data_IF_112549620901
#
_entry.id   IF_112549620901
#
_cell.length_a   1.000
_cell.length_b   1.000
_cell.length_c   1.000
_cell.angle_alpha   90.00
_cell.angle_beta   90.00
_cell.angle_gamma   90.00
#
_symmetry.space_group_name_H-M   'P 1'
#
loop_
_entity.id
_entity.type
_entity.pdbx_description
1 polymer ?
#
# COMPACT_ATOMS: atom_id res chain seq x y z
N UNK A 1 -26.54 5.00 -1.36
CA UNK A 1 -26.55 5.87 -0.51
C UNK A 1 -25.17 6.30 -0.34
N UNK A 2 -24.23 5.24 -0.36
CA UNK A 2 -22.82 4.93 -0.39
C UNK A 2 -22.14 6.45 -1.27
N UNK A 3 -22.46 6.41 -2.46
CA UNK A 3 -22.04 7.92 -3.30
C UNK A 3 -22.20 8.94 -2.34
N UNK A 4 -22.89 9.51 -2.05
CA UNK A 4 -23.74 10.56 -1.44
C UNK A 4 -23.33 10.40 0.20
N UNK A 5 -23.01 9.84 0.69
CA UNK A 5 -21.90 9.47 2.07
C UNK A 5 -20.41 10.08 1.73
N UNK A 6 -19.52 9.14 0.72
CA UNK A 6 -18.75 9.82 0.36
C UNK A 6 -18.71 11.42 0.09
N UNK A 7 -19.41 11.76 -1.13
CA UNK A 7 -19.36 12.93 -1.20
C UNK A 7 -19.77 13.86 -0.30
N UNK A 8 -20.55 13.51 0.91
CA UNK A 8 -20.81 14.84 2.04
C UNK A 8 -19.63 14.66 2.97
N UNK A 9 -18.87 13.70 3.09
CA UNK A 9 -17.26 13.76 3.56
C UNK A 9 -16.43 14.81 2.76
N UNK A 10 -16.68 14.81 1.62
CA UNK A 10 -15.75 15.75 0.51
C UNK A 10 -16.25 16.77 0.71
N UNK A 11 -17.70 17.08 1.15
CA UNK A 11 -18.33 18.46 1.68
C UNK A 11 -18.17 19.22 2.77
N UNK A 12 -18.10 18.54 4.14
CA UNK A 12 -18.52 18.91 5.04
C UNK A 12 -16.56 18.66 5.39
N UNK A 13 -16.24 19.74 6.26
CA UNK A 13 -15.06 19.49 7.12
C UNK A 13 -15.35 18.61 8.56
N UNK A 14 -14.27 17.80 8.40
CA UNK A 14 -14.41 16.57 9.45
C UNK A 14 -14.43 17.92 11.05
N UNK A 15 -15.50 17.64 11.67
CA UNK A 15 -15.61 17.60 12.93
C UNK A 15 -15.26 16.69 14.31
N UNK A 16 -14.13 17.03 14.97
CA UNK A 16 -13.99 16.00 16.26
C UNK A 16 -15.19 15.89 16.95
N UNK A 17 -15.62 15.23 17.06
CA UNK A 17 -16.50 14.45 17.98
C UNK A 17 -16.23 13.57 18.95
N UNK A 18 -14.91 12.82 18.88
CA UNK A 18 -14.06 11.79 20.05
C UNK A 18 -12.97 12.99 20.32
N UNK A 19 -13.29 13.12 22.07
CA UNK A 19 -12.55 14.11 23.59
C UNK A 19 -11.72 13.02 24.17
N UNK A 20 -12.22 12.03 24.35
CA UNK A 20 -11.21 10.96 24.99
C UNK A 20 -10.12 10.23 24.46
N UNK A 21 -10.60 10.04 23.39
CA UNK A 21 -9.04 9.31 22.91
C UNK A 21 -8.11 9.87 22.41
N UNK A 22 -6.71 9.96 22.63
CA UNK A 22 -5.58 10.28 21.89
C UNK A 22 -5.34 10.25 20.39
N UNK A 23 -4.97 11.47 20.05
CA UNK A 23 -4.86 11.87 18.40
C UNK A 23 -3.08 11.08 18.26
N UNK A 24 -3.14 10.18 17.74
CA UNK A 24 -1.91 10.18 17.02
C UNK A 24 -1.22 10.28 15.60
N UNK A 25 -0.26 11.03 15.56
CA UNK A 25 0.62 11.21 14.07
C UNK A 25 2.08 10.36 14.23
N UNK A 26 2.16 9.71 13.18
CA UNK A 26 3.55 8.94 13.07
C UNK A 26 4.29 9.18 14.34
N UNK A 27 3.54 8.72 15.55
CA UNK A 27 4.25 8.21 16.88
C UNK A 27 4.48 9.53 17.43
N UNK A 28 4.06 10.56 17.23
CA UNK A 28 3.33 11.72 17.84
C UNK A 28 2.05 11.33 18.54
N UNK A 29 1.96 12.09 19.82
CA UNK A 29 0.96 12.06 20.67
C UNK A 29 0.52 13.57 21.13
N UNK A 30 -1.13 14.04 21.10
CA UNK A 30 -1.91 14.39 21.21
C UNK A 30 -3.53 14.37 22.15
N UNK A 31 -3.59 15.48 23.03
CA UNK A 31 -4.90 15.58 23.92
C UNK A 31 -5.89 15.54 22.69
N UNK A 32 -6.66 14.48 22.60
CA UNK A 32 -8.07 14.54 21.92
C UNK A 32 -9.13 15.77 22.07
N UNK A 33 -8.89 16.32 23.52
CA UNK A 33 -9.94 17.53 23.67
C UNK A 33 -8.72 18.84 23.28
N UNK A 34 -9.50 19.55 22.14
CA UNK A 34 -9.29 21.23 22.07
C UNK A 34 -9.34 21.90 23.14
N UNK A 35 -8.43 21.78 24.45
CA UNK A 35 -7.62 22.74 25.39
C UNK A 35 -8.33 24.41 24.70
N UNK A 36 -9.41 24.49 24.57
CA UNK A 36 -10.00 26.06 25.27
C UNK A 36 -8.66 26.20 26.72
N UNK A 37 -8.03 27.16 26.38
CA UNK A 37 -7.19 27.38 27.45
C UNK A 37 -8.81 28.45 27.92
N UNK A 38 -9.32 27.90 29.18
CA UNK A 38 -10.09 29.21 30.20
C UNK A 38 -9.16 29.64 30.24
N UNK A 39 -8.18 30.89 29.92
CA UNK A 39 -7.73 31.62 30.62
C UNK A 39 -8.81 32.68 30.97
N UNK A 40 -9.08 32.77 32.21
CA UNK A 40 -9.34 33.99 32.67
C UNK A 40 -8.02 34.85 33.22
N UNK A 41 -8.61 36.07 32.53
CA UNK A 41 -7.63 37.32 32.93
C UNK A 41 -7.11 38.28 31.88
N UNK A 42 -7.58 39.19 31.32
CA UNK A 42 -7.03 40.44 31.08
C UNK A 42 -5.49 40.45 30.51
N UNK A 43 -6.09 41.13 29.20
CA UNK A 43 -5.37 41.87 28.57
C UNK A 43 -3.89 41.95 28.02
N UNK A 44 -3.67 41.42 26.78
CA UNK A 44 -2.33 42.29 26.19
C UNK A 44 -2.10 41.94 24.59
N UNK A 45 -2.28 42.63 23.70
CA UNK A 45 -2.02 42.97 22.25
C UNK A 45 -1.45 41.81 21.62
N UNK A 46 -2.99 40.84 20.63
CA UNK A 46 -1.78 39.76 19.49
C UNK A 46 -2.16 39.90 18.61
N UNK A 47 -0.68 39.91 17.95
CA UNK A 47 0.04 40.45 16.53
C UNK A 47 -1.04 39.03 15.70
N UNK A 48 -1.90 40.13 14.95
CA UNK A 48 -2.52 39.64 13.66
C UNK A 48 -1.80 38.58 12.56
N UNK A 49 -1.32 37.85 13.07
CA UNK A 49 -0.89 36.75 11.87
C UNK A 49 -1.64 36.09 11.14
N UNK A 50 -1.29 36.41 9.71
CA UNK A 50 -2.13 35.48 8.44
C UNK A 50 -2.02 34.28 9.12
N UNK A 51 -1.95 33.42 9.49
CA UNK A 51 -1.49 32.20 10.65
C UNK A 51 -3.15 32.13 11.58
N UNK A 52 -3.33 32.82 12.06
CA UNK A 52 -4.50 32.57 13.00
C UNK A 52 -5.76 32.47 12.42
N UNK A 53 -5.81 34.16 11.20
CA UNK A 53 -7.02 33.44 10.39
C UNK A 53 -7.40 32.49 9.27
N UNK A 54 -6.43 31.45 9.41
CA UNK A 54 -6.66 29.90 8.58
C UNK A 54 -7.33 28.74 9.74
N UNK A 55 -7.04 29.12 11.17
CA UNK A 55 -7.59 28.31 11.97
C UNK A 55 -8.73 28.76 12.53
N UNK A 56 -9.42 30.01 12.01
CA UNK A 56 -10.86 30.86 13.00
C UNK A 56 -11.80 29.94 13.28
N UNK A 57 -11.93 28.65 13.31
CA UNK A 57 -13.29 28.01 14.02
C UNK A 57 -12.35 26.53 14.32
N UNK A 58 -11.70 26.66 15.72
CA UNK A 58 -11.39 25.17 16.80
C UNK A 58 -12.74 24.30 16.51
N UNK A 59 -13.17 23.27 15.64
CA UNK A 59 -13.92 22.46 15.93
C UNK A 59 -13.75 21.46 16.71
N UNK A 60 -13.42 21.49 17.86
CA UNK A 60 -12.98 20.45 19.17
C UNK A 60 -11.88 20.25 18.48
N UNK A 61 -10.48 19.84 17.20
CA UNK A 61 -9.28 19.83 17.56
C UNK A 61 -8.36 20.49 18.53
N UNK A 62 -7.09 19.65 18.77
CA UNK A 62 -6.55 19.96 18.92
C UNK A 62 -4.96 21.28 17.86
N UNK A 63 -4.91 22.22 18.38
CA UNK A 63 -4.31 23.15 17.46
C UNK A 63 -2.76 22.45 17.02
N UNK A 64 -2.38 21.76 17.73
CA UNK A 64 -0.95 21.69 17.64
C UNK A 64 -0.86 20.09 16.65
N UNK A 65 -2.10 19.52 16.93
CA UNK A 65 -2.50 18.09 15.56
C UNK A 65 -2.61 18.85 14.76
N UNK A 66 -3.53 19.81 14.27
CA UNK A 66 -3.49 20.40 13.08
C UNK A 66 -2.28 21.11 12.36
N UNK A 67 -0.98 21.59 13.20
CA UNK A 67 -0.11 21.65 12.97
C UNK A 67 0.69 20.54 12.13
N UNK A 68 0.54 20.05 12.85
CA UNK A 68 1.36 18.67 12.49
C UNK A 68 0.46 17.99 11.07
N UNK A 69 -0.49 17.86 11.17
CA UNK A 69 -1.52 17.57 9.88
C UNK A 69 -1.11 18.34 8.53
N UNK A 70 -1.13 19.80 9.19
CA UNK A 70 -0.51 20.55 7.88
C UNK A 70 0.92 20.28 7.26
N UNK A 71 1.31 19.69 8.65
CA UNK A 71 3.12 19.96 7.94
C UNK A 71 3.28 18.63 7.57
N UNK A 72 2.55 17.51 6.94
CA UNK A 72 2.33 16.60 6.32
C UNK A 72 2.88 16.69 4.83
N UNK A 73 3.56 16.07 4.05
CA UNK A 73 3.56 16.19 2.26
C UNK A 73 2.03 15.36 2.06
N UNK A 74 1.13 16.00 0.99
CA UNK A 74 0.19 15.29 0.41
C UNK A 74 0.24 15.55 -0.75
N UNK A 75 0.41 14.55 -1.80
CA UNK A 75 0.51 14.24 -2.90
C UNK A 75 -0.98 13.94 -3.34
N UNK A 76 -1.30 14.50 -4.76
CA UNK A 76 -3.09 14.50 -4.91
C UNK A 76 -3.28 14.45 -6.59
N UNK A 77 -3.97 14.00 -7.33
CA UNK A 77 -3.63 14.08 -9.02
C UNK A 77 -3.76 15.40 -9.32
N UNK A 78 -3.12 15.34 -10.57
CA UNK A 78 -2.21 16.51 -11.41
C UNK A 78 -3.09 16.24 -12.73
N UNK A 79 -2.94 17.77 -13.60
CA UNK A 79 -3.25 17.91 -14.63
C UNK A 79 -2.33 18.78 -15.15
N UNK A 80 -2.06 18.40 -16.68
CA UNK A 80 -1.19 19.07 -17.67
C UNK A 80 0.36 19.33 -17.19
N UNK A 81 1.07 18.27 -16.94
CA UNK A 81 2.10 18.15 -16.33
C UNK A 81 2.34 17.44 -18.00
N UNK A 82 3.97 17.28 -17.95
CA UNK A 82 4.32 16.49 -19.41
C UNK A 82 3.62 15.31 -19.78
N UNK A 83 3.79 15.08 -20.76
CA UNK A 83 2.51 14.57 -21.25
C UNK A 83 3.69 12.85 -21.50
N UNK A 84 3.02 12.14 -20.91
CA UNK A 84 3.54 10.48 -20.63
C UNK A 84 3.11 9.85 -22.05
N UNK A 85 3.74 9.33 -23.14
CA UNK A 85 3.18 8.47 -23.82
C UNK A 85 2.90 7.17 -23.32
N UNK A 86 1.54 6.89 -24.09
CA UNK A 86 0.38 5.64 -24.00
C UNK A 86 1.26 4.46 -24.63
N UNK A 87 1.72 3.24 -23.42
CA UNK A 87 1.70 1.86 -24.32
C UNK A 87 0.90 1.53 -25.10
N UNK A 88 1.38 1.00 -26.49
CA UNK A 88 0.17 0.34 -27.75
C UNK A 88 -0.35 -0.99 -26.64
N UNK A 89 0.13 -1.75 -25.85
CA UNK A 89 -0.91 -2.87 -25.49
C UNK A 89 -1.51 -2.42 -24.22
N UNK A 90 -1.33 -0.54 -23.82
CA UNK A 90 -1.49 -0.11 -22.74
C UNK A 90 -3.10 0.59 -22.71
N UNK A 91 -3.62 0.38 -21.41
CA UNK A 91 -4.87 1.40 -21.50
C UNK A 91 -4.92 2.52 -21.90
N UNK A 92 -6.48 3.13 -22.91
CA UNK A 92 -6.30 4.27 -23.41
C UNK A 92 -6.38 5.23 -22.24
N UNK A 93 -5.78 6.50 -22.78
CA UNK A 93 -6.08 7.51 -22.26
C UNK A 93 -7.38 8.35 -22.05
N UNK A 94 -8.39 8.32 -22.98
CA UNK A 94 -9.65 8.45 -23.13
C UNK A 94 -10.88 7.44 -21.97
N UNK A 95 -10.70 7.49 -21.23
CA UNK A 95 -11.92 7.27 -20.09
C UNK A 95 -13.33 8.76 -19.90
N UNK A 96 -13.92 8.16 -20.57
CA UNK A 96 -15.25 9.01 -20.65
C UNK A 96 -16.23 9.18 -19.34
N UNK A 97 -15.62 8.71 -18.56
CA UNK A 97 -16.13 8.89 -16.95
C UNK A 97 -15.36 9.90 -16.10
N UNK A 98 -14.08 10.42 -16.43
CA UNK A 98 -13.11 11.07 -15.83
C UNK A 98 -13.44 12.36 -15.95
N UNK A 99 -13.58 12.67 -17.56
CA UNK A 99 -13.72 14.08 -18.17
C UNK A 99 -15.35 14.74 -17.41
N UNK A 100 -15.63 14.09 -16.63
CA UNK A 100 -17.19 15.01 -16.48
C UNK A 100 -16.67 15.51 -14.77
N UNK A 101 -15.88 14.89 -13.90
CA UNK A 101 -15.51 14.79 -12.57
C UNK A 101 -14.54 15.72 -11.93
N UNK A 102 -13.55 16.72 -12.55
CA UNK A 102 -13.42 17.99 -12.23
C UNK A 102 -12.62 18.37 -13.27
N UNK A 103 -12.45 19.59 -13.61
CA UNK A 103 -12.16 20.36 -14.17
C UNK A 103 -11.85 20.81 -15.82
N UNK A 104 -13.38 19.95 -16.69
CA UNK A 104 -13.48 19.80 -17.69
C UNK A 104 -12.59 20.21 -19.47
N UNK A 105 -12.65 21.83 -18.89
CA UNK A 105 -11.65 22.40 -20.30
C UNK A 105 -10.45 21.84 -20.15
N UNK A 106 -9.46 21.80 -19.37
CA UNK A 106 -8.32 21.71 -18.89
C UNK A 106 -7.67 19.79 -19.70
N UNK A 107 -8.43 19.39 -19.34
CA UNK A 107 -8.27 17.73 -19.46
C UNK A 107 -8.48 18.27 -21.36
N UNK A 108 -9.96 18.18 -21.98
CA UNK A 108 -10.00 18.49 -23.18
C UNK A 108 -9.09 18.69 -24.09
N UNK A 109 -8.24 19.83 -23.78
CA UNK A 109 -7.41 20.85 -24.65
C UNK A 109 -6.12 19.71 -24.63
N UNK A 110 -5.65 19.04 -23.54
CA UNK A 110 -4.46 18.42 -23.48
C UNK A 110 -4.66 17.15 -23.96
N UNK A 111 -6.45 16.82 -24.25
CA UNK A 111 -6.47 15.35 -25.01
C UNK A 111 -6.42 15.72 -26.50
N UNK A 112 -6.72 17.08 -27.18
CA UNK A 112 -6.92 17.63 -28.46
C UNK A 112 -5.52 17.29 -28.78
N UNK A 113 -4.88 17.94 -28.09
CA UNK A 113 -3.20 18.08 -28.76
C UNK A 113 -2.25 16.92 -28.68
N UNK A 114 -2.72 15.84 -27.42
CA UNK A 114 -1.60 14.47 -27.56
C UNK A 114 -2.75 13.90 -27.17
N UNK A 115 -3.19 13.08 -28.28
CA UNK A 115 -4.26 12.10 -28.40
C UNK A 115 -3.77 10.76 -27.90
N UNK A 116 -2.45 10.63 -27.98
CA UNK A 116 -2.14 9.30 -27.59
C UNK A 116 -1.10 9.66 -26.12
N UNK A 117 -1.26 10.65 -25.23
CA UNK A 117 -0.42 10.36 -24.04
C UNK A 117 -1.61 10.72 -23.07
N UNK A 118 -0.88 10.52 -21.95
CA UNK A 118 -1.35 10.81 -20.73
C UNK A 118 -0.93 12.17 -20.31
N UNK A 119 -1.82 13.18 -19.64
CA UNK A 119 -1.42 14.39 -19.53
C UNK A 119 -2.54 15.07 -17.97
N UNK A 120 -2.69 13.72 -17.44
CA UNK A 120 -3.41 13.29 -16.10
C UNK A 120 -3.49 12.28 -15.77
N UNK A 121 -3.39 11.97 -14.58
CA UNK A 121 -2.98 10.54 -13.40
C UNK A 121 -4.46 10.78 -12.70
N UNK A 122 -5.59 11.29 -13.16
CA UNK A 122 -6.85 10.74 -12.79
C UNK A 122 -7.57 9.77 -13.00
N UNK A 123 -8.07 8.69 -12.16
CA UNK A 123 -8.42 7.60 -11.82
C UNK A 123 -7.34 6.64 -12.19
N UNK A 124 -6.03 6.49 -11.97
CA UNK A 124 -4.90 5.46 -12.46
C UNK A 124 -4.10 5.42 -11.71
N UNK A 125 -3.51 7.08 -10.95
CA UNK A 125 -2.36 7.21 -10.06
C UNK A 125 -2.41 7.57 -8.87
N UNK A 126 -3.30 6.99 -8.10
CA UNK A 126 -3.60 7.34 -6.80
C UNK A 126 -2.44 6.48 -5.85
N UNK A 127 -1.94 5.49 -6.21
CA UNK A 127 -1.20 4.62 -5.59
C UNK A 127 0.45 5.08 -5.89
N UNK A 128 0.67 5.43 -6.88
CA UNK A 128 1.68 6.32 -7.01
C UNK A 128 1.58 7.84 -6.05
N UNK A 129 0.95 8.38 -6.05
CA UNK A 129 0.61 9.71 -5.49
C UNK A 129 0.40 9.32 -3.42
N UNK A 130 -0.36 8.44 -2.94
CA UNK A 130 0.26 7.53 -1.64
C UNK A 130 1.14 7.13 -1.58
N UNK A 131 2.19 6.54 -2.63
CA UNK A 131 3.48 6.33 -2.57
C UNK A 131 4.53 7.57 -2.43
N UNK A 132 4.54 8.53 -3.15
CA UNK A 132 4.80 9.58 -3.03
C UNK A 132 4.90 10.79 -1.77
N UNK A 133 3.62 10.12 -1.13
CA UNK A 133 3.41 10.95 0.45
C UNK A 133 4.29 10.24 1.33
N UNK A 134 4.05 9.00 1.23
CA UNK A 134 5.05 8.35 2.16
C UNK A 134 6.39 8.38 2.33
N UNK A 135 6.99 8.47 1.05
CA UNK A 135 8.32 8.55 0.36
C UNK A 135 8.53 10.11 0.99
N UNK A 136 7.83 10.96 0.49
CA UNK A 136 7.78 12.33 0.82
C UNK A 136 8.00 13.03 2.49
N UNK A 137 7.34 12.30 3.15
CA UNK A 137 7.34 12.36 4.64
C UNK A 137 8.29 11.61 4.98
N UNK A 138 8.81 10.78 4.77
CA UNK A 138 10.23 9.90 5.06
C UNK A 138 11.44 10.97 4.62
N UNK A 139 11.58 11.51 3.80
CA UNK A 139 12.73 12.25 3.53
C UNK A 139 12.00 13.81 4.14
N UNK A 140 10.92 13.88 4.46
CA UNK A 140 10.89 15.31 5.56
C UNK A 140 11.60 15.50 6.61
N UNK A 141 11.53 14.03 7.77
CA UNK A 141 12.64 13.71 8.65
C UNK A 141 14.03 13.66 8.47
N UNK A 142 14.49 13.59 6.86
CA UNK A 142 15.92 13.99 7.31
C UNK A 142 16.06 15.87 7.06
N UNK A 143 15.14 16.61 6.46
CA UNK A 143 15.63 17.56 5.67
C UNK A 143 14.88 18.89 6.30
N UNK A 144 15.82 19.66 6.84
CA UNK A 144 14.52 21.13 7.30
C UNK A 144 13.95 21.98 6.48
N UNK A 145 13.23 22.88 7.14
CA UNK A 145 12.71 23.70 6.30
C UNK A 145 12.77 24.90 4.96
N UNK A 146 14.05 25.11 5.27
CA UNK A 146 15.09 25.55 3.72
C UNK A 146 14.71 24.80 2.67
N UNK A 147 15.36 23.26 3.43
CA UNK A 147 15.64 22.49 2.48
C UNK A 147 14.33 21.77 1.92
N UNK A 148 13.13 22.41 2.53
CA UNK A 148 11.90 21.72 1.89
C UNK A 148 11.47 21.81 0.62
N UNK A 149 11.64 23.24 0.27
CA UNK A 149 11.45 23.81 -1.02
C UNK A 149 12.07 22.87 -1.90
N UNK A 150 12.98 22.09 -1.36
CA UNK A 150 14.27 21.29 -2.86
C UNK A 150 13.66 20.25 -2.91
N UNK A 151 13.29 19.72 -1.62
CA UNK A 151 12.49 18.57 -1.17
C UNK A 151 11.18 18.32 -2.03
N UNK A 152 10.52 19.29 -2.19
CA UNK A 152 9.03 19.40 -3.20
C UNK A 152 9.43 19.21 -4.59
N UNK A 153 10.38 19.99 -4.97
CA UNK A 153 10.76 19.95 -6.39
C UNK A 153 11.39 18.79 -7.20
N UNK A 154 11.96 17.65 -6.21
CA UNK A 154 11.75 16.23 -6.66
C UNK A 154 10.86 15.42 -6.64
N UNK A 155 9.35 15.83 -6.63
CA UNK A 155 8.04 15.38 -6.93
C UNK A 155 7.33 16.22 -7.80
N UNK A 156 7.87 16.86 -8.81
CA UNK A 156 7.12 17.69 -9.65
C UNK A 156 7.10 16.68 -10.53
N UNK A 157 5.77 16.87 -11.52
CA UNK A 157 5.53 15.79 -12.74
C UNK A 157 6.26 15.95 -13.70
N UNK A 158 7.35 15.89 -13.90
CA UNK A 158 8.74 16.34 -15.16
C UNK A 158 9.25 15.03 -15.31
N UNK A 159 10.11 14.54 -15.91
CA UNK A 159 10.63 13.98 -16.06
C UNK A 159 12.37 13.80 -15.20
N UNK A 160 12.73 15.06 -15.64
CA UNK A 160 13.19 15.50 -14.56
C UNK A 160 13.65 15.58 -13.46
N UNK A 161 12.10 15.49 -12.75
CA UNK A 161 12.21 15.19 -11.25
C UNK A 161 12.60 13.67 -11.07
N UNK A 162 13.75 13.38 -9.53
CA UNK A 162 13.71 12.13 -9.63
C UNK A 162 12.92 11.45 -9.22
N UNK A 163 11.54 11.49 -8.27
CA UNK A 163 10.31 11.08 -7.88
C UNK A 163 9.17 11.57 -8.12
N UNK A 164 9.26 11.98 -9.61
CA UNK A 164 7.82 12.41 -10.33
C UNK A 164 7.36 11.30 -11.03
N UNK A 165 6.00 11.60 -11.02
CA UNK A 165 5.26 10.20 -11.60
C UNK A 165 5.36 10.19 -12.57
N UNK A 166 6.35 10.51 -13.56
CA UNK A 166 6.92 10.21 -14.55
C UNK A 166 7.79 9.32 -14.67
N UNK A 167 8.84 9.01 -13.79
CA UNK A 167 9.99 8.47 -13.16
C UNK A 167 9.35 6.76 -12.39
N UNK A 168 8.57 7.27 -11.44
CA UNK A 168 7.46 5.62 -11.10
C UNK A 168 6.78 5.23 -12.39
N UNK A 169 6.37 5.82 -12.86
CA UNK A 169 5.11 4.75 -14.01
C UNK A 169 6.89 4.18 -15.18
N UNK A 170 7.75 4.87 -15.35
CA UNK A 170 8.98 4.20 -15.89
C UNK A 170 9.20 3.33 -15.49
N UNK A 171 9.88 3.24 -13.83
CA UNK A 171 9.88 2.32 -12.76
C UNK A 171 9.19 0.77 -12.83
N UNK A 172 7.89 1.45 -12.84
CA UNK A 172 6.74 0.65 -12.64
C UNK A 172 6.63 -0.27 -13.92
N UNK A 173 6.88 0.10 -15.01
CA UNK A 173 6.78 -0.69 -16.37
C UNK A 173 7.61 -1.39 -16.70
N UNK A 174 9.11 -0.96 -16.11
CA UNK A 174 10.65 -1.75 -16.18
C UNK A 174 10.41 -3.01 -15.33
N UNK A 175 9.98 -2.66 -13.86
CA UNK A 175 10.67 -3.58 -12.97
C UNK A 175 8.99 -4.51 -12.60
N UNK A 176 7.85 -4.13 -12.97
CA UNK A 176 6.44 -4.65 -12.54
C UNK A 176 5.69 -4.98 -13.65
N UNK A 177 5.79 -4.41 -14.77
CA UNK A 177 5.13 -4.88 -16.45
C UNK A 177 3.90 -4.28 -16.02
N UNK A 178 4.13 -2.76 -15.62
CA UNK A 178 2.93 -1.79 -15.46
C UNK A 178 3.10 -0.70 -16.31
N UNK A 179 2.27 -0.65 -17.59
CA UNK A 179 2.10 -0.06 -18.24
C UNK A 179 1.80 1.81 -17.93
N UNK A 180 2.13 2.84 -18.43
CA UNK A 180 1.35 3.71 -18.22
C UNK A 180 0.00 4.33 -18.56
N UNK A 181 -1.11 4.73 -17.10
CA UNK A 181 -2.18 4.67 -17.19
C UNK A 181 -2.83 3.00 -16.68
N UNK A 182 -2.15 2.46 -15.75
CA UNK A 182 -2.28 0.86 -15.16
C UNK A 182 -1.94 1.26 -13.37
N UNK A 183 -2.82 0.95 -12.90
CA UNK A 183 -3.14 1.32 -11.43
C UNK A 183 -1.78 0.13 -10.69
N UNK A 184 -0.93 0.84 -9.51
CA UNK A 184 -0.27 0.24 -8.67
C UNK A 184 -0.69 -0.53 -7.49
N UNK A 185 -0.29 -1.57 -7.55
CA UNK A 185 -0.31 -2.33 -5.90
C UNK A 185 0.56 -1.77 -5.30
N UNK A 186 0.50 -1.96 -4.01
CA UNK A 186 1.72 -2.20 -2.60
C UNK A 186 3.03 -2.35 -3.18
N UNK A 187 3.66 -3.34 -3.90
CA UNK A 187 4.42 -4.30 -4.64
C UNK A 187 5.15 -3.50 -5.70
N UNK A 188 4.50 -2.82 -6.88
CA UNK A 188 4.86 -1.83 -7.72
C UNK A 188 5.60 -0.60 -6.83
N UNK A 189 4.56 0.25 -6.13
CA UNK A 189 5.17 1.26 -6.02
C UNK A 189 6.37 0.97 -4.91
N UNK A 190 6.17 -0.05 -4.01
CA UNK A 190 7.54 -0.35 -2.98
C UNK A 190 8.90 -0.55 -4.42
N UNK A 191 8.94 -1.47 -5.23
CA UNK A 191 9.94 -1.42 -6.09
C UNK A 191 10.30 -0.39 -6.84
N UNK A 192 9.13 0.40 -7.63
CA UNK A 192 9.93 1.94 -8.03
C UNK A 192 10.08 2.61 -6.79
N UNK A 193 9.51 2.91 -5.58
CA UNK A 193 10.73 3.83 -4.86
C UNK A 193 11.86 3.11 -4.68
N UNK A 194 12.19 1.67 -4.08
CA UNK A 194 13.74 1.90 -4.31
C UNK A 194 14.76 1.85 -5.33
N UNK A 195 14.00 1.45 -6.76
CA UNK A 195 14.72 2.00 -7.78
C UNK A 195 15.18 3.66 -7.81
N UNK A 196 14.34 4.51 -7.39
CA UNK A 196 14.10 5.76 -8.07
C UNK A 196 15.27 6.14 -6.40
N UNK A 197 15.28 5.33 -5.41
CA UNK A 197 15.86 5.80 -4.05
C UNK A 197 17.32 5.38 -4.78
N UNK A 198 17.96 4.03 -4.67
CA UNK A 198 19.22 3.98 -5.54
C UNK A 198 19.37 4.40 -6.65
N UNK A 199 18.64 5.48 -7.48
CA UNK A 199 19.48 6.15 -8.91
C UNK A 199 19.35 7.42 -8.18
N UNK A 200 19.22 8.09 -7.25
CA UNK A 200 19.39 9.66 -6.49
C UNK A 200 19.83 9.54 -5.12
N UNK A 201 21.18 9.46 -4.80
CA UNK A 201 21.49 9.39 -3.16
C UNK A 201 21.36 10.39 -2.94
N UNK A 202 21.27 11.73 -3.64
CA UNK A 202 21.53 12.81 -2.77
C UNK A 202 20.13 13.21 -2.06
N UNK A 203 18.36 12.34 -2.20
CA UNK A 203 18.05 12.54 -1.25
C UNK A 203 18.52 12.19 0.36
N UNK A 204 19.46 11.57 0.81
CA UNK A 204 19.90 11.31 1.69
C UNK A 204 19.52 9.87 2.42
N UNK A 205 18.90 9.38 1.28
CA UNK A 205 18.59 7.72 1.71
C UNK A 205 19.47 7.01 1.82
N UNK A 206 20.34 6.47 2.42
CA UNK A 206 21.52 5.20 2.06
C UNK A 206 20.83 3.85 1.10
N UNK A 207 19.85 3.42 1.91
CA UNK A 207 19.37 2.46 1.04
C UNK A 207 17.73 2.52 1.10
N UNK A 208 16.64 1.67 0.64
CA UNK A 208 15.70 1.23 0.63
C UNK A 208 15.43 -0.30 0.89
N UNK A 209 15.10 -0.85 1.48
CA UNK A 209 14.70 -2.41 1.55
C UNK A 209 13.38 -2.53 1.48
N UNK A 210 12.88 -3.59 0.72
CA UNK A 210 11.35 -3.73 0.49
C UNK A 210 11.01 -5.05 0.94
N UNK A 211 10.10 -5.72 1.31
CA UNK A 211 9.50 -7.09 2.19
C UNK A 211 8.42 -6.95 1.01
N UNK A 212 7.70 -7.19 -0.48
CA UNK A 212 6.70 -7.59 -0.84
C UNK A 212 5.57 -8.32 -0.33
N UNK A 213 5.63 -9.40 0.15
CA UNK A 213 4.85 -10.29 0.57
C UNK A 213 4.58 -10.45 1.78
N UNK A 214 5.69 -10.23 2.87
CA UNK A 214 5.57 -10.72 4.06
C UNK A 214 5.27 -10.18 5.78
N UNK A 215 5.74 -8.56 5.02
CA UNK A 215 6.13 -7.84 6.15
C UNK A 215 7.39 -8.07 6.85
N UNK A 216 7.96 -8.99 6.59
CA UNK A 216 9.26 -8.90 7.40
C UNK A 216 10.39 -8.73 6.61
N UNK A 217 11.26 -8.45 7.55
CA UNK A 217 12.80 -7.72 7.35
C UNK A 217 13.72 -8.68 8.10
N UNK A 218 15.31 -8.61 6.90
CA UNK A 218 16.04 -9.85 7.41
C UNK A 218 17.28 -8.90 7.94
N UNK A 219 17.94 -9.44 8.97
CA UNK A 219 19.09 -8.94 9.33
C UNK A 219 20.27 -9.08 8.37
N UNK A 220 20.15 -10.04 7.72
CA UNK A 220 20.70 -10.43 6.42
C UNK A 220 21.47 -9.18 5.26
N UNK A 221 20.11 -8.51 5.39
CA UNK A 221 19.89 -7.22 4.68
C UNK A 221 20.34 -5.96 4.97
N UNK A 222 19.97 -5.97 6.53
CA UNK A 222 19.90 -4.85 6.94
C UNK A 222 21.95 -4.78 7.79
N UNK A 223 22.04 -5.66 8.70
CA UNK A 223 23.13 -5.86 9.47
C UNK A 223 24.41 -5.17 8.04
N UNK A 224 24.63 -5.74 7.20
CA UNK A 224 25.64 -5.41 6.27
C UNK A 224 26.12 -4.09 6.37
N UNK A 225 25.09 -3.14 5.73
CA UNK A 225 25.07 -1.98 5.92
C UNK A 225 25.17 -1.29 6.93
N UNK A 226 24.56 -1.53 8.16
CA UNK A 226 24.82 -0.50 9.02
C UNK A 226 26.19 -1.07 9.83
N UNK A 227 26.82 -2.19 9.20
CA UNK A 227 28.54 -2.21 9.78
C UNK A 227 29.30 -1.37 8.89
N UNK A 228 28.79 -1.26 7.96
CA UNK A 228 29.77 -0.61 6.48
C UNK A 228 29.26 1.03 7.02
N UNK A 229 28.11 1.21 7.39
CA UNK A 229 28.22 2.92 8.01
C UNK A 229 26.74 2.86 8.65
N UNK A 230 27.93 3.07 9.99
CA UNK A 230 26.56 2.91 11.22
C UNK A 230 25.49 3.82 11.35
N UNK A 231 25.87 5.23 10.57
CA UNK A 231 24.66 6.34 10.64
C UNK A 231 23.67 5.77 9.29
N UNK A 232 23.91 5.10 8.66
CA UNK A 232 23.28 4.72 7.20
C UNK A 232 21.30 4.95 7.19
N UNK A 233 20.57 5.98 6.88
CA UNK A 233 19.67 6.24 6.53
C UNK A 233 18.73 5.16 5.80
N UNK A 234 17.62 4.59 6.65
CA UNK A 234 17.82 2.72 6.03
C UNK A 234 15.73 2.87 5.59
N UNK A 235 15.06 3.37 4.91
CA UNK A 235 13.60 3.22 4.77
C UNK A 235 13.27 1.88 4.45
N UNK A 236 12.14 0.99 4.90
CA UNK A 236 11.76 -0.16 4.58
C UNK A 236 10.62 0.01 4.54
N UNK A 237 10.00 -0.51 3.46
CA UNK A 237 8.59 -0.79 2.64
C UNK A 237 8.26 -2.42 2.66
N UNK A 238 7.30 -2.45 3.54
CA UNK A 238 6.70 -3.55 3.95
C UNK A 238 5.64 -3.99 3.46
N UNK A 239 4.91 -4.65 2.41
CA UNK A 239 3.99 -5.01 1.85
C UNK A 239 3.41 -5.74 2.60
N UNK A 240 2.19 -5.77 2.80
CA UNK A 240 1.13 -6.84 3.88
C UNK A 240 -0.52 -6.80 3.18
N UNK A 241 -0.81 -7.95 3.71
CA UNK A 241 -2.15 -8.46 3.02
C UNK A 241 -2.81 -9.13 4.63
N UNK A 242 -3.91 -8.01 5.84
CA UNK A 242 -4.43 -8.17 6.75
C UNK A 242 -5.59 -8.84 6.34
N UNK A 243 -6.03 -9.41 5.52
CA UNK A 243 -7.32 -9.86 5.54
C UNK A 243 -7.91 -10.06 3.88
N UNK A 244 -8.84 -10.72 3.94
CA UNK A 244 -9.33 -10.86 2.50
C UNK A 244 -10.31 -9.82 1.53
N UNK A 245 -11.17 -8.84 2.54
CA UNK A 245 -11.85 -8.34 2.14
C UNK A 245 -11.80 -6.74 2.72
N UNK A 246 -11.60 -6.96 4.40
CA UNK A 246 -11.37 -5.52 5.02
C UNK A 246 -10.16 -6.57 5.85
N UNK A 247 -9.41 -5.26 6.78
CA UNK A 247 -8.34 -5.30 7.71
C UNK A 247 -9.05 -6.32 8.60
N UNK A 248 -8.62 -7.51 9.34
CA UNK A 248 -8.98 -7.94 10.68
C UNK A 248 -9.03 -7.72 11.72
N UNK A 249 -9.73 -7.30 12.63
CA UNK A 249 -9.53 -6.97 13.58
C UNK A 249 -8.80 -7.28 15.05
N UNK A 250 -7.84 -8.31 14.34
CA UNK A 250 -6.53 -9.20 15.11
C UNK A 250 -5.75 -7.88 15.38
N UNK A 251 -5.55 -7.50 13.62
CA UNK A 251 -4.47 -6.76 13.59
C UNK A 251 -4.36 -5.11 13.69
N UNK A 252 -5.54 -4.89 14.12
CA UNK A 252 -5.72 -3.15 14.50
C UNK A 252 -5.42 -2.64 15.75
N UNK A 253 -5.06 -3.80 16.71
CA UNK A 253 -4.27 -3.08 17.85
C UNK A 253 -2.29 -3.35 17.18
N UNK A 254 -2.27 -4.02 16.11
CA UNK A 254 -0.61 -3.63 16.04
C UNK A 254 -0.32 -2.48 14.97
N UNK A 255 -1.66 -1.95 14.20
CA UNK A 255 -1.68 -0.98 13.19
C UNK A 255 -1.22 0.48 13.69
N UNK A 256 -2.37 0.28 15.21
CA UNK A 256 -2.15 1.57 16.24
C UNK A 256 -0.68 1.22 16.83
N UNK A 257 0.03 0.22 17.27
CA UNK A 257 1.37 0.16 17.74
C UNK A 257 2.30 1.02 16.42
N UNK A 258 2.35 0.23 15.38
CA UNK A 258 2.95 0.65 14.14
C UNK A 258 3.00 1.98 14.21
N UNK A 259 1.76 2.85 13.82
CA UNK A 259 1.36 4.49 13.74
C UNK A 259 1.64 5.27 14.64
N UNK A 260 1.80 4.07 16.05
CA UNK A 260 2.16 5.34 17.30
C UNK A 260 4.13 4.90 17.21
N UNK A 261 4.76 4.66 16.30
CA UNK A 261 6.02 4.56 16.17
C UNK A 261 6.44 5.78 15.84
N UNK A 262 7.93 6.51 16.59
CA UNK A 262 8.41 7.23 16.06
C UNK A 262 9.42 6.84 14.88
N UNK A 263 9.39 5.45 14.52
CA UNK A 263 10.18 5.23 13.43
C UNK A 263 9.15 5.14 12.06
N UNK A 264 7.66 5.50 12.09
CA UNK A 264 6.56 5.10 11.28
C UNK A 264 6.63 6.18 10.28
N UNK A 265 6.96 6.42 8.78
CA UNK A 265 6.16 7.52 7.89
C UNK A 265 5.26 6.88 7.52
N UNK A 266 3.99 6.52 7.62
CA UNK A 266 2.83 6.14 7.56
C UNK A 266 2.53 4.21 6.65
N UNK A 267 1.05 4.56 6.33
CA UNK A 267 0.94 3.82 5.53
C UNK A 267 0.52 3.68 3.92
N UNK A 268 0.64 3.75 2.69
CA UNK A 268 0.39 3.75 1.76
C UNK A 268 -0.55 2.54 1.46
N UNK A 269 -1.96 2.80 1.17
CA UNK A 269 -2.88 1.11 1.26
C UNK A 269 -5.06 1.54 0.58
N UNK A 270 -4.72 0.56 -0.32
CA UNK A 270 -6.55 1.12 0.05
C UNK A 270 -7.09 0.24 -1.15
N UNK A 271 -7.93 -0.02 -1.37
CA UNK A 271 -8.66 -0.74 -3.01
C UNK A 271 -8.21 -0.04 -4.17
N UNK A 272 -7.91 -0.91 -5.40
CA UNK A 272 -7.71 -0.63 -6.73
C UNK A 272 -8.33 0.74 -6.41
N UNK A 273 -7.82 1.46 -7.86
CA UNK A 273 -8.39 2.85 -8.06
C UNK A 273 -8.92 3.44 -6.68
N UNK A 274 -8.41 3.28 -5.24
CA UNK A 274 -8.79 3.85 -3.88
C UNK A 274 -8.16 3.93 -3.27
N UNK A 275 -6.40 4.60 -3.20
CA UNK A 275 -5.35 4.65 -2.48
C UNK A 275 -5.38 5.38 -1.72
N UNK A 276 -5.17 5.46 -0.64
CA UNK A 276 -5.06 6.51 0.58
C UNK A 276 -3.97 6.61 1.36
N UNK A 277 -3.29 7.73 1.74
CA UNK A 277 -2.33 7.73 3.06
C UNK A 277 -2.79 8.22 4.49
N UNK A 278 -2.23 6.67 5.18
CA UNK A 278 -2.92 6.72 6.65
C UNK A 278 -1.42 6.80 7.29
N UNK A 279 -1.82 8.19 8.21
CA UNK A 279 -0.72 9.18 8.38
C UNK A 279 -0.83 8.86 10.40
N UNK A 280 -1.86 8.45 10.72
CA UNK A 280 -2.32 8.37 12.70
C UNK A 280 -3.86 8.12 12.73
N UNK A 281 -3.97 7.79 13.94
CA UNK A 281 -5.30 7.62 14.23
C UNK A 281 -6.17 8.26 15.67
N UNK A 282 -7.01 7.65 16.27
CA UNK A 282 -7.66 8.42 16.87
C UNK A 282 -8.61 7.18 17.44
N UNK A 283 -8.81 6.77 18.56
CA UNK A 283 -9.91 5.68 18.79
C UNK A 283 -9.58 4.35 17.93
N UNK A 284 -10.52 3.98 17.46
CA UNK A 284 -10.80 2.72 16.22
C UNK A 284 -10.77 3.18 14.62
N UNK A 285 -10.40 4.84 14.45
CA UNK A 285 -10.10 5.24 13.29
C UNK A 285 -8.95 5.60 12.91
N UNK A 286 -8.18 5.46 11.58
CA UNK A 286 -7.66 5.97 10.98
C UNK A 286 -7.33 6.98 9.91
N UNK A 287 -6.52 8.18 10.41
CA UNK A 287 -6.55 9.30 9.53
C UNK A 287 -6.01 9.30 8.68
N UNK A 288 -6.15 9.49 7.11
CA UNK A 288 -5.53 9.97 6.34
C UNK A 288 -5.69 11.02 5.13
N UNK A 289 -4.80 10.95 4.28
CA UNK A 289 -4.85 11.83 3.14
C UNK A 289 -4.98 11.47 1.82
N UNK A 290 -6.21 11.72 1.37
CA UNK A 290 -6.56 11.52 0.07
C UNK A 290 -6.29 12.48 -0.98
N UNK A 291 -5.40 11.35 -2.29
CA UNK A 291 -5.28 11.85 -3.27
C UNK A 291 -6.41 12.35 -4.27
N UNK A 292 -7.62 12.04 -4.48
CA UNK A 292 -8.17 11.94 -5.31
C UNK A 292 -8.82 13.44 -5.55
N UNK A 293 -8.58 14.34 -5.89
CA UNK A 293 -8.38 15.53 -5.58
C UNK A 293 -7.42 15.90 -6.93
N UNK A 294 -8.26 16.85 -8.09
CA UNK A 294 -7.62 17.38 -9.35
C UNK A 294 -6.95 18.51 -8.39
N UNK A 295 -5.42 18.57 -9.27
CA UNK A 295 -5.13 20.07 -9.21
C UNK A 295 -4.44 20.19 -10.58
N UNK A 296 -3.35 21.49 -10.66
CA UNK A 296 -2.57 21.67 -11.85
C UNK A 296 -1.11 20.90 -11.07
N UNK A 297 -0.06 20.47 -12.12
CA UNK A 297 1.16 20.28 -11.88
C UNK A 297 1.72 21.35 -10.71
N UNK A 298 2.96 20.63 -10.05
CA UNK A 298 3.67 21.54 -9.15
C UNK A 298 4.50 23.09 -10.30
N UNK A 299 4.90 22.56 -11.42
CA UNK A 299 5.38 23.20 -12.43
C UNK A 299 5.10 24.00 -13.02
N UNK A 300 3.86 24.03 -12.94
CA UNK A 300 2.54 25.26 -13.56
C UNK A 300 2.18 26.00 -12.42
N UNK A 301 2.40 26.33 -11.00
CA UNK A 301 2.70 27.02 -10.00
C UNK A 301 3.80 28.28 -10.53
N UNK A 302 3.01 29.27 -9.97
CA UNK A 302 3.74 30.56 -10.47
C UNK A 302 4.50 31.40 -9.21
N UNK A 303 4.34 30.53 -7.48
CA UNK A 303 5.09 31.17 -7.08
C UNK A 303 5.66 29.74 -5.98
N UNK A 304 6.74 30.05 -5.34
CA UNK A 304 6.40 28.49 -4.14
C UNK A 304 5.72 28.62 -3.02
N UNK A 305 4.97 29.93 -2.99
CA UNK A 305 3.66 29.43 -1.89
C UNK A 305 2.56 28.66 -2.26
N UNK A 306 2.44 29.08 -3.68
CA UNK A 306 1.46 27.93 -4.72
C UNK A 306 1.62 26.49 -4.47
N UNK A 307 3.12 26.59 -5.06
CA UNK A 307 3.66 24.95 -4.67
C UNK A 307 3.45 24.22 -3.40
N UNK A 308 3.97 25.12 -1.84
CA UNK A 308 4.02 24.41 -0.82
C UNK A 308 2.53 24.61 -0.46
N UNK A 309 1.65 25.32 -0.68
CA UNK A 309 0.25 25.20 -0.36
C UNK A 309 -0.51 23.90 -1.08
N UNK A 310 0.24 23.81 -2.58
CA UNK A 310 -0.50 21.95 -2.83
C UNK A 310 -0.62 21.28 -2.59
N UNK A 311 0.84 20.86 -1.78
CA UNK A 311 1.64 19.98 -1.54
C UNK A 311 1.63 19.62 0.13
N UNK A 312 0.66 20.71 0.79
CA UNK A 312 0.26 20.81 2.24
C UNK A 312 -1.04 20.75 1.99
N UNK A 313 -2.07 20.11 3.36
CA UNK A 313 -3.15 20.05 3.38
C UNK A 313 -3.89 20.65 4.98
N UNK A 314 -4.47 21.50 4.86
CA UNK A 314 -5.20 21.28 5.97
C UNK A 314 -6.27 20.46 6.01
N UNK A 315 -6.55 19.73 5.15
CA UNK A 315 -7.85 18.64 4.87
C UNK A 315 -7.13 17.48 5.28
N UNK A 316 -8.12 16.59 6.17
CA UNK A 316 -7.83 15.23 6.19
C UNK A 316 -9.23 14.88 6.84
N UNK A 317 -9.13 13.75 6.20
CA UNK A 317 -10.79 12.48 6.74
C UNK A 317 -9.90 11.35 7.85
N UNK A 318 -10.96 10.68 8.07
CA UNK A 318 -10.57 9.37 9.07
C UNK A 318 -12.09 8.56 8.42
N UNK A 319 -11.48 7.08 8.86
CA UNK A 319 -11.78 5.84 8.62
C UNK A 319 -12.13 4.87 9.68
N UNK A 320 -13.22 4.14 10.08
CA UNK A 320 -13.05 2.91 10.68
C UNK A 320 -11.92 1.90 10.20
N UNK A 321 -11.18 1.35 10.90
CA UNK A 321 -10.43 -0.05 10.85
C UNK A 321 -11.05 -1.18 9.92
N UNK A 322 -12.66 -1.61 10.34
CA UNK A 322 -13.02 -2.34 9.53
C UNK A 322 -13.48 -2.30 8.03
N UNK A 323 -13.15 -1.31 7.84
CA UNK A 323 -13.55 -0.25 6.31
C UNK A 323 -12.12 -0.37 5.34
N UNK A 324 -11.04 -0.43 6.07
CA UNK A 324 -9.75 -0.42 5.28
C UNK A 324 -9.76 -1.48 4.76
N UNK A 325 -9.56 -1.35 3.46
CA UNK A 325 -8.88 -2.32 2.76
C UNK A 325 -7.47 -3.18 3.17
N UNK A 326 -7.56 -4.81 3.57
CA UNK A 326 -6.38 -4.95 3.96
C UNK A 326 -5.07 -5.28 3.59
N UNK A 327 -4.85 -4.66 1.95
CA UNK A 327 -3.69 -4.44 0.81
C UNK A 327 -2.73 -2.93 1.45
N UNK A 328 -1.50 -3.42 2.18
CA UNK A 328 -1.33 -1.73 2.57
C UNK A 328 0.55 -2.06 2.29
N UNK A 329 0.85 -1.04 2.17
CA UNK A 329 2.41 -0.72 2.11
C UNK A 329 2.86 -0.06 3.42
N UNK A 330 3.59 -0.87 4.56
CA UNK A 330 3.85 0.04 5.61
C UNK A 330 5.03 0.93 5.41
N UNK A 331 5.53 2.29 5.45
CA UNK A 331 6.88 2.71 5.48
C UNK A 331 7.56 2.45 6.96
N UNK A 332 8.30 2.82 7.15
CA UNK A 332 9.55 2.64 8.32
C UNK A 332 11.04 3.02 8.02
N UNK A 333 11.42 4.36 8.83
CA UNK A 333 12.20 4.75 8.66
C UNK A 333 13.38 4.34 9.81
N UNK A 334 14.46 4.11 9.65
CA UNK A 334 15.98 3.94 10.55
C UNK A 334 16.93 4.68 10.35
N UNK A 335 17.29 5.19 11.28
CA UNK A 335 18.44 6.16 10.84
C UNK A 335 19.78 5.49 11.82
N UNK A 336 20.22 4.95 11.17
CA UNK A 336 21.46 4.34 12.01
C UNK A 336 21.37 3.22 13.20
N UNK A 337 22.34 2.41 13.61
CA UNK A 337 22.07 1.41 14.78
C UNK A 337 21.27 1.17 15.73
N UNK A 338 21.20 2.91 16.41
CA UNK A 338 20.34 2.77 17.27
C UNK A 338 19.23 2.60 17.19
N UNK A 339 18.63 3.10 16.20
CA UNK A 339 17.35 3.26 15.62
C UNK A 339 16.80 2.10 15.24
N UNK A 340 17.69 1.13 14.60
CA UNK A 340 17.98 -0.93 13.98
C UNK A 340 17.37 -1.33 15.19
N UNK A 341 17.87 -1.32 16.44
CA UNK A 341 17.94 -1.54 17.82
C UNK A 341 17.11 -1.39 18.57
N UNK A 342 17.00 -0.23 18.61
CA UNK A 342 14.92 0.07 19.15
C UNK A 342 14.17 -0.01 18.51
N UNK A 343 13.78 0.10 17.07
CA UNK A 343 12.51 -0.62 16.57
C UNK A 343 12.65 -2.27 16.51
N UNK A 344 13.58 -3.24 16.19
CA UNK A 344 13.19 -4.38 16.89
C UNK A 344 12.61 -4.06 18.00
N UNK A 345 13.27 -3.95 19.26
CA UNK A 345 12.64 -4.30 20.45
C UNK A 345 11.51 -3.46 20.45
N UNK A 346 10.98 -2.13 19.97
CA UNK A 346 9.53 -2.00 19.48
C UNK A 346 8.77 -3.05 19.06
N UNK A 347 8.96 -3.80 18.08
CA UNK A 347 8.32 -4.68 17.15
C UNK A 347 8.06 -6.16 17.53
N UNK A 348 8.91 -6.42 18.85
CA UNK A 348 9.19 -7.96 19.22
C UNK A 348 7.85 -8.74 19.74
N UNK A 349 6.97 -8.04 19.63
CA UNK A 349 5.11 -8.69 19.87
C UNK A 349 4.25 -7.98 18.89
N UNK A 350 4.76 -7.53 17.75
CA UNK A 350 3.70 -7.50 16.25
C UNK A 350 3.71 -8.72 15.97
N UNK A 351 2.49 -8.71 15.38
CA UNK A 351 1.66 -9.89 14.89
C UNK A 351 1.68 -9.17 12.88
N UNK A 352 2.37 -8.11 12.63
CA UNK A 352 2.27 -8.18 11.32
C UNK A 352 3.67 -7.86 10.37
N UNK A 353 4.83 -7.39 11.40
CA UNK A 353 6.22 -6.73 11.18
C UNK A 353 7.52 -7.75 12.51
N UNK A 354 7.79 -8.62 11.31
CA UNK A 354 9.09 -9.67 12.15
C UNK A 354 10.14 -9.14 11.59
N UNK A 355 11.26 -9.64 12.57
CA UNK A 355 12.41 -9.44 12.14
C UNK A 355 13.31 -10.98 12.31
N UNK A 356 13.88 -10.80 11.20
CA UNK A 356 14.52 -12.73 11.26
C UNK A 356 15.86 -12.97 10.78
N UNK A 357 16.69 -13.86 11.11
CA UNK A 357 18.26 -13.34 10.84
C UNK A 357 18.58 -13.55 9.50
N UNK A 358 18.03 -14.51 8.83
CA UNK A 358 17.70 -14.92 7.57
C UNK A 358 16.59 -15.46 6.50
N UNK A 359 17.01 -14.89 5.32
CA UNK A 359 15.64 -15.57 4.70
C UNK A 359 15.55 -16.87 4.58
N UNK A 360 14.14 -17.34 4.40
CA UNK A 360 14.09 -18.83 4.25
C UNK A 360 14.71 -19.25 3.04
N UNK A 361 15.60 -19.81 2.83
CA UNK A 361 16.55 -20.31 1.80
C UNK A 361 14.81 -21.47 0.98
N UNK A 362 14.17 -21.25 0.04
CA UNK A 362 13.44 -22.01 -0.77
C UNK A 362 14.03 -22.69 -0.75
N UNK A 363 13.78 -24.31 -0.30
CA UNK A 363 14.04 -25.31 -1.36
C UNK A 363 13.19 -25.70 -2.47
N UNK A 364 14.03 -24.87 -3.56
CA UNK A 364 13.76 -25.09 -5.13
C UNK A 364 14.83 -26.21 -4.95
N UNK A 365 13.86 -27.41 -5.57
CA UNK A 365 14.78 -28.61 -6.30
C UNK A 365 14.76 -28.38 -7.43
N UNK A 366 16.56 -28.02 -7.38
CA UNK A 366 16.95 -28.43 -8.68
C UNK A 366 16.67 -29.62 -9.23
N UNK A 367 15.67 -30.19 -10.17
CA UNK A 367 15.94 -30.59 -11.15
C UNK A 367 17.12 -31.20 -11.36
N UNK A 368 17.70 -32.17 -10.96
CA UNK A 368 19.25 -32.65 -11.46
C UNK A 368 19.18 -32.41 -13.11
N UNK A 369 20.26 -31.44 -13.57
CA UNK A 369 20.64 -31.94 -14.81
C UNK A 369 20.82 -33.48 -15.21
N UNK A 370 20.06 -34.03 -16.20
CA UNK A 370 20.55 -35.48 -16.57
C UNK A 370 21.08 -35.13 -17.55
N UNK A 371 22.61 -35.23 -17.49
CA UNK A 371 23.64 -35.35 -18.26
C UNK A 371 23.74 -37.37 -18.55
N UNK A 372 24.40 -37.04 -19.45
CA UNK A 372 24.73 -38.53 -20.38
C UNK A 372 23.86 -39.47 -20.58
N UNK A 373 23.41 -39.99 -21.82
CA UNK A 373 24.42 -41.02 -23.33
C UNK A 373 23.63 -42.46 -23.27
N UNK A 374 23.22 -42.79 -24.44
CA UNK A 374 23.82 -42.97 -26.02
C UNK A 374 23.46 -42.87 -26.99
N UNK A 375 23.62 -42.32 -28.03
CA UNK A 375 23.14 -42.79 -29.37
C UNK A 375 21.97 -43.43 -30.08
N UNK A 376 21.38 -42.97 -31.35
CA UNK A 376 21.62 -43.79 -32.70
C UNK A 376 20.77 -42.73 -33.27
N UNK A 377 22.06 -42.31 -34.38
CA UNK A 377 21.92 -41.98 -36.12
C UNK A 377 20.29 -42.07 -37.22
N UNK A 378 19.85 -41.04 -37.28
CA UNK A 378 19.45 -40.21 -39.04
C UNK A 378 18.45 -40.99 -39.68
N UNK A 379 18.32 -40.32 -40.94
CA UNK A 379 16.66 -39.61 -41.22
C UNK A 379 15.74 -40.38 -41.66
N UNK A 380 14.51 -39.67 -41.72
CA UNK A 380 13.48 -39.94 -42.79
C UNK A 380 11.94 -38.45 -42.88
N UNK A 381 11.85 -38.03 -44.24
CA UNK A 381 10.54 -37.46 -44.32
C UNK A 381 9.51 -37.87 -44.56
N UNK A 382 8.74 -37.05 -44.15
CA UNK A 382 7.25 -37.51 -45.19
C UNK A 382 5.97 -37.09 -44.57
N UNK A 383 4.88 -36.14 -45.45
CA UNK A 383 3.72 -35.34 -45.54
C UNK A 383 2.57 -35.96 -44.85
N UNK A 384 1.43 -34.60 -44.44
CA UNK A 384 0.22 -34.76 -44.71
C UNK A 384 -0.66 -35.49 -44.01
N UNK A 385 -2.10 -34.11 -43.11
CA UNK A 385 -2.57 -34.28 -43.41
C UNK A 385 -4.22 -34.79 -42.71
N UNK A 386 -5.02 -34.23 -41.87
CA UNK A 386 -6.63 -34.29 -41.94
C UNK A 386 -6.79 -35.75 -40.70
N UNK A 387 -8.28 -35.46 -40.49
CA UNK A 387 -8.75 -34.16 -39.86
C UNK A 387 -10.24 -35.20 -38.77
N UNK A 388 -10.70 -33.88 -37.83
CA UNK A 388 -12.28 -33.76 -37.59
C UNK A 388 -12.75 -34.95 -36.80
N UNK A 389 -13.49 -34.62 -35.44
CA UNK A 389 -14.49 -33.74 -35.21
C UNK A 389 -15.45 -33.98 -34.19
N UNK A 390 -16.46 -33.49 -33.74
CA UNK A 390 -16.78 -33.05 -32.51
C UNK A 390 -17.39 -33.40 -31.80
N UNK A 391 -18.03 -33.05 -30.48
CA UNK A 391 -19.38 -33.03 -30.17
C UNK A 391 -19.48 -31.84 -28.73
N UNK A 392 -20.39 -30.51 -29.36
CA UNK A 392 -21.20 -30.15 -27.70
C UNK A 392 -22.26 -30.73 -27.72
N UNK A 393 -22.66 -30.82 -26.23
CA UNK A 393 -23.57 -31.22 -25.88
C UNK A 393 -23.69 -30.79 -24.05
N UNK A 394 -23.82 -30.11 -23.77
CA UNK A 394 -25.46 -29.15 -23.57
C UNK A 394 -25.90 -29.30 -21.86
N UNK A 395 -26.34 -28.78 -21.13
CA UNK A 395 -27.00 -28.99 -20.24
C UNK A 395 -26.73 -29.20 -18.39
N UNK A 396 -26.75 -28.16 -17.77
CA UNK A 396 -28.25 -28.09 -16.54
C UNK A 396 -27.71 -27.39 -15.45
N UNK A 397 -27.92 -25.79 -15.51
CA UNK A 397 -28.72 -25.37 -14.54
C UNK A 397 -28.94 -25.72 -12.73
N UNK A 398 -28.92 -23.70 -12.20
CA UNK A 398 -29.27 -24.00 -11.14
C UNK A 398 -30.41 -23.96 -10.18
N UNK A 399 -29.78 -24.65 -9.19
CA UNK A 399 -30.74 -24.85 -7.74
C UNK A 399 -30.02 -24.47 -6.40
N UNK A 400 -30.89 -23.26 -5.55
CA UNK A 400 -31.06 -23.76 -3.70
C UNK A 400 -31.87 -24.82 -3.38
N UNK A 401 -31.71 -25.40 -2.66
CA UNK A 401 -32.40 -24.52 -1.21
C UNK A 401 -32.45 -24.71 0.04
N UNK A 402 -32.44 -23.62 0.92
CA UNK A 402 -32.55 -23.53 1.76
C UNK A 402 -33.16 -24.86 3.51
N UNK A 403 -32.23 -23.95 4.18
CA UNK A 403 -32.57 -23.82 6.31
C UNK A 403 -33.32 -25.07 6.52
N UNK A 404 -32.56 -24.97 7.95
CA UNK A 404 -33.07 -25.62 9.39
C UNK A 404 -32.36 -26.13 10.78
N UNK A 405 -31.64 -25.38 11.78
CA UNK A 405 -31.71 -25.20 13.21
C UNK A 405 -31.15 -26.29 13.90
N UNK A 406 -30.22 -25.70 15.03
CA UNK A 406 -30.66 -25.14 16.25
C UNK A 406 -29.69 -26.45 17.27
N UNK A 407 -29.03 -25.74 17.94
CA UNK A 407 -28.61 -26.04 18.87
C UNK A 407 -26.91 -26.62 19.33
N UNK A 408 -26.39 -26.31 20.50
CA UNK A 408 -26.41 -25.92 21.80
C UNK A 408 -24.88 -25.78 22.47
N UNK A 409 -24.44 -25.10 23.73
CA UNK A 409 -23.19 -24.63 24.01
C UNK A 409 -22.54 -25.68 24.76
N UNK A 410 -20.98 -25.62 24.75
CA UNK A 410 -20.39 -25.50 26.02
C UNK A 410 -19.11 -25.74 25.89
N UNK A 411 -18.14 -24.69 26.12
CA UNK A 411 -17.15 -25.21 27.04
C UNK A 411 -15.82 -25.93 26.72
N UNK A 412 -14.52 -25.64 26.48
CA UNK A 412 -13.38 -25.58 27.26
C UNK A 412 -11.88 -26.44 26.58
N UNK A 413 -10.71 -26.12 26.90
CA UNK A 413 -9.53 -26.33 26.59
C UNK A 413 -9.26 -26.24 24.93
N UNK A 414 -8.20 -25.21 25.09
CA UNK A 414 -7.04 -25.12 24.40
C UNK A 414 -5.48 -26.17 24.42
N UNK A 415 -5.71 -26.84 22.75
CA UNK A 415 -4.84 -27.73 23.05
C UNK A 415 -3.76 -27.21 22.17
N UNK A 416 -2.53 -27.25 22.16
CA UNK A 416 -1.24 -26.72 21.56
C UNK A 416 -1.18 -27.38 19.99
N UNK A 417 -1.52 -26.77 19.23
CA UNK A 417 -1.57 -27.43 18.03
C UNK A 417 -0.27 -27.56 17.22
N UNK A 418 0.57 -27.87 16.79
CA UNK A 418 1.62 -28.50 16.02
C UNK A 418 0.95 -28.87 14.91
N UNK A 419 0.75 -27.91 13.65
CA UNK A 419 0.82 -27.78 12.33
C UNK A 419 1.82 -28.68 11.74
N UNK A 420 1.16 -29.94 11.07
CA UNK A 420 2.21 -30.24 10.05
C UNK A 420 1.55 -29.86 8.76
N UNK A 421 2.49 -29.39 8.41
CA UNK A 421 1.85 -29.00 6.64
C UNK A 421 1.96 -29.96 6.00
N UNK A 422 0.38 -30.18 5.16
CA UNK A 422 0.27 -31.18 3.92
C UNK A 422 0.34 -29.99 2.96
N UNK A 423 1.08 -30.66 1.62
CA UNK A 423 0.65 -30.26 0.38
C UNK A 423 -0.48 -30.71 -0.25
N UNK A 424 -1.71 -29.99 -0.57
CA UNK A 424 -3.01 -30.61 -1.34
C UNK A 424 -1.97 -30.15 -3.34
N UNK A 425 -2.40 -31.56 -4.09
CA UNK A 425 -2.14 -31.47 -5.43
C UNK A 425 -3.07 -31.44 -5.86
N UNK A 426 -3.58 -30.54 -6.51
CA UNK A 426 -4.81 -30.68 -7.60
C UNK A 426 -4.45 -30.25 -9.33
N UNK A 427 -4.23 -31.25 -9.75
CA UNK A 427 -3.67 -31.94 -11.25
C UNK A 427 -4.55 -31.64 -12.44
N UNK A 428 -4.23 -30.50 -13.20
CA UNK A 428 -4.95 -30.12 -14.51
C UNK A 428 -3.97 -29.74 -15.55
N UNK A 429 -3.51 -30.60 -16.29
CA UNK A 429 -2.16 -30.59 -17.17
C UNK A 429 -3.63 -29.53 -18.63
N UNK A 430 -2.76 -28.40 -18.94
CA UNK A 430 -1.84 -28.21 -19.85
C UNK A 430 -2.94 -27.90 -21.47
N UNK A 431 -2.53 -26.93 -22.28
CA UNK A 431 -1.36 -25.34 -22.62
C UNK A 431 -2.74 -24.61 -23.03
N UNK A 432 -2.46 -23.33 -23.21
CA UNK A 432 -1.19 -21.99 -22.75
C UNK A 432 -1.85 -20.59 -23.18
N UNK A 433 -1.82 -19.59 -22.59
CA UNK A 433 -0.36 -18.81 -22.46
C UNK A 433 -0.24 -18.03 -21.12
N UNK A 434 1.06 -18.32 -20.09
CA UNK A 434 1.75 -17.59 -19.48
C UNK A 434 0.99 -16.66 -18.57
N UNK A 435 0.42 -16.40 -17.50
CA UNK A 435 0.06 -15.12 -16.35
C UNK A 435 0.69 -15.66 -15.60
N UNK A 436 1.81 -14.24 -15.05
CA UNK A 436 2.32 -14.24 -13.68
C UNK A 436 1.86 -15.00 -12.54
N UNK A 437 2.01 -15.95 -11.54
CA UNK A 437 1.30 -16.28 -10.68
C UNK A 437 1.94 -16.15 -9.74
N UNK A 438 1.59 -14.60 -9.13
CA UNK A 438 1.74 -14.41 -7.48
C UNK A 438 1.02 -15.01 -6.62
N UNK A 439 1.87 -16.16 -5.62
CA UNK A 439 1.26 -16.59 -4.44
C UNK A 439 0.88 -15.94 -3.47
N UNK A 440 0.03 -15.35 -3.32
CA UNK A 440 -0.53 -14.80 -1.68
C UNK A 440 -0.76 -15.82 -0.71
N UNK A 441 0.16 -15.78 0.06
CA UNK A 441 -0.32 -16.81 1.11
C UNK A 441 -0.80 -15.68 2.14
N UNK A 442 -2.38 -15.96 2.49
CA UNK A 442 -3.77 -16.20 2.99
C UNK A 442 -3.85 -17.00 4.38
N UNK A 443 -3.68 -16.22 5.45
CA UNK A 443 -3.95 -16.91 6.70
C UNK A 443 -5.67 -16.91 7.05
N UNK A 444 -6.39 -18.18 7.33
CA UNK A 444 -7.74 -18.48 7.36
C UNK A 444 -8.08 -19.03 8.49
N UNK A 445 -8.80 -19.07 9.04
CA UNK A 445 -8.68 -19.64 10.68
C UNK A 445 -9.79 -20.99 10.90
N UNK A 446 -10.72 -21.23 9.72
CA UNK A 446 -11.81 -22.05 10.32
C UNK A 446 -12.14 -22.84 9.04
N UNK A 447 -12.49 -24.55 9.15
CA UNK A 447 -12.96 -25.39 8.49
C UNK A 447 -12.64 -26.56 7.45
N UNK A 448 -11.92 -27.35 8.40
CA UNK A 448 -11.45 -28.65 7.27
C UNK A 448 -12.14 -29.71 8.52
N UNK A 449 -13.12 -30.68 7.87
CA UNK A 449 -13.79 -31.76 8.42
C UNK A 449 -12.79 -32.64 7.75
N UNK A 450 -12.27 -33.63 8.64
CA UNK A 450 -12.05 -34.70 8.31
C UNK A 450 -12.96 -35.85 8.10
N UNK A 451 -12.93 -37.01 6.61
CA UNK A 451 -12.83 -38.42 6.46
C UNK A 451 -11.79 -39.27 6.61
N UNK A 452 -12.32 -40.27 6.87
CA UNK A 452 -11.67 -41.46 7.57
C UNK A 452 -10.99 -42.91 6.59
N UNK A 453 -9.59 -42.57 7.25
CA UNK A 453 -9.41 -43.68 6.11
C UNK A 453 -9.06 -45.20 6.78
N UNK A 454 -9.66 -45.83 6.02
CA UNK A 454 -10.37 -47.46 7.01
C UNK A 454 -9.04 -48.00 6.84
N UNK A 455 -8.93 -48.54 7.71
CA UNK A 455 -7.63 -49.72 8.80
C UNK A 455 -8.58 -50.59 8.22
N UNK A 456 -7.37 -51.41 7.73
CA UNK A 456 -7.53 -52.87 7.20
C UNK A 456 -7.40 -53.79 9.14
N UNK A 457 -8.22 -54.48 9.33
CA UNK A 457 -8.06 -55.21 10.26
C UNK A 457 -6.76 -56.36 10.21
N UNK A 458 -5.91 -56.60 11.40
CA UNK A 458 -5.45 -58.04 11.15
C UNK A 458 -6.07 -59.18 11.91
N UNK A 459 -6.36 -60.47 10.59
CA UNK A 459 -6.73 -61.62 11.20
C UNK A 459 -5.79 -61.95 12.20
N UNK A 460 -6.34 -62.51 13.23
CA UNK A 460 -6.37 -63.83 14.49
C UNK A 460 -7.73 -64.02 15.37
N UNK A 461 -7.98 -64.90 14.97
CA UNK A 461 -8.17 -66.10 15.55
C UNK A 461 -9.10 -66.85 16.59
N UNK A 462 -9.96 -67.53 16.47
CA UNK A 462 -10.34 -68.85 17.75
C UNK A 462 -11.24 -68.45 18.81
N UNK A 463 -12.13 -68.91 18.50
CA UNK A 463 -13.48 -69.88 19.31
C UNK A 463 -14.44 -69.76 19.67
N UNK A 464 -15.14 -70.77 19.28
CA UNK A 464 -17.16 -70.75 19.10
C UNK A 464 -17.23 -71.77 18.00
#
# INVERSE_FOLDING_TARGET
>A
MEFLQKVSQQLFELENVDHDNELVVLGRKYEGNGSNERKSDEGETVSTGVFAQLFHRERGWNPKFLLEVHSLLHFTYRTKFEPIPKDPNGPSPMNFGTLFRDNPLNSFESAINHPDCFCSDIGWGCMIRTGQALLGNALARLHTPPEEKQLIGWFEDRSSAPFSLHNFVREGNALSRKPPGEWFGPSATSRSIQSLVRAFPECGLSNCIISTDSGDVYEEDVGPILESEPKATILLLLGVKLGLNNVNSRYWPDLKHILGSSFSVGIAGGRPSSSLYFFGYQGDYLFYLDPHTSQLDLASCATDSEKYESVHSARFNKVHFSEVDPSMLIGVLIQGVDDWNAWKSYIDRSQILHVLPQRPRDYFMDEPEDSASENDDVPGSFDSKDSQEPTIDGDYVDVAPMVQHAGSCRDDEFQDVKCKNQKILVVGDHDSTIADTEIERVLVEHETVPLIASARVPDTAFLG
#
